data_IF_144295609832
#
_entry.id   IF_144295609832
#
_cell.length_a   1.000
_cell.length_b   1.000
_cell.length_c   1.000
_cell.angle_alpha   90.00
_cell.angle_beta   90.00
_cell.angle_gamma   90.00
#
_symmetry.space_group_name_H-M   'P 1'
#
loop_
_entity.id
_entity.type
_entity.pdbx_description
1 polymer ?
#
# COMPACT_ATOMS: atom_id res chain seq x y z
N UNK A 1 33.53 -36.11 34.34
CA UNK A 1 32.45 -36.36 33.69
C UNK A 1 30.93 -35.94 34.36
N UNK A 2 31.23 -35.74 35.72
CA UNK A 2 29.91 -34.58 36.41
C UNK A 2 30.10 -33.02 36.21
N UNK A 3 31.79 -32.57 35.80
CA UNK A 3 31.53 -30.90 35.51
C UNK A 3 31.92 -30.97 33.99
N UNK A 4 31.96 -31.21 33.23
CA UNK A 4 31.65 -31.62 31.93
C UNK A 4 30.46 -31.11 31.14
N UNK A 5 29.33 -31.82 31.96
CA UNK A 5 27.99 -31.71 31.63
C UNK A 5 27.33 -30.88 32.62
N UNK A 6 27.78 -30.04 33.56
CA UNK A 6 27.39 -28.81 34.03
C UNK A 6 27.75 -27.34 33.59
N UNK A 7 28.82 -27.38 32.76
CA UNK A 7 29.28 -26.50 31.86
C UNK A 7 28.38 -26.64 30.45
N UNK A 8 28.08 -27.52 29.73
CA UNK A 8 27.07 -28.07 28.56
C UNK A 8 25.81 -27.23 29.32
N UNK A 9 25.22 -27.36 30.33
CA UNK A 9 23.44 -26.95 30.48
C UNK A 9 24.26 -25.52 31.08
N UNK A 10 24.98 -24.96 31.24
CA UNK A 10 24.90 -23.80 31.59
C UNK A 10 25.36 -22.74 30.04
N UNK A 11 26.07 -23.42 28.77
CA UNK A 11 26.03 -22.72 27.88
C UNK A 11 24.57 -23.25 27.01
N UNK A 12 24.17 -23.93 27.29
CA UNK A 12 22.71 -24.15 26.64
C UNK A 12 21.46 -23.16 26.81
N UNK A 13 21.51 -22.98 28.53
CA UNK A 13 20.63 -22.20 28.90
C UNK A 13 21.06 -20.37 28.90
N UNK A 14 22.62 -20.14 28.46
CA UNK A 14 23.10 -18.99 28.02
C UNK A 14 22.24 -18.82 26.58
N UNK A 15 22.73 -19.58 25.76
CA UNK A 15 22.12 -19.14 24.43
C UNK A 15 20.43 -18.99 24.41
N UNK A 16 19.44 -19.59 25.05
CA UNK A 16 18.11 -19.70 24.72
C UNK A 16 17.68 -18.86 25.86
N UNK A 17 18.50 -18.22 27.04
CA UNK A 17 18.31 -16.93 27.49
C UNK A 17 18.37 -15.78 26.27
N UNK A 18 19.41 -15.56 25.73
CA UNK A 18 19.80 -14.49 24.52
C UNK A 18 18.74 -14.27 23.50
N UNK A 19 18.56 -15.28 22.63
CA UNK A 19 17.27 -15.14 22.39
C UNK A 19 16.00 -14.60 22.87
N UNK A 20 15.68 -15.02 24.12
CA UNK A 20 14.36 -15.14 24.74
C UNK A 20 14.70 -13.15 24.58
N UNK A 21 15.60 -12.88 24.48
CA UNK A 21 15.88 -11.03 25.22
C UNK A 21 15.07 -9.87 24.04
N UNK A 22 15.49 -10.68 23.27
CA UNK A 22 15.46 -10.00 21.67
C UNK A 22 13.91 -9.94 21.08
N UNK A 23 13.13 -10.91 21.28
CA UNK A 23 11.88 -11.56 20.64
C UNK A 23 11.15 -10.09 20.32
N UNK A 24 10.64 -9.40 19.03
CA UNK A 24 10.02 -8.32 19.37
C UNK A 24 8.20 -8.56 19.66
N UNK A 25 7.71 -8.03 20.66
CA UNK A 25 6.52 -7.72 20.84
C UNK A 25 5.92 -6.79 20.10
N UNK A 26 6.47 -5.61 20.02
CA UNK A 26 5.78 -5.06 18.78
C UNK A 26 6.14 -5.45 17.10
N UNK A 27 5.18 -5.69 16.46
CA UNK A 27 5.70 -6.24 14.99
C UNK A 27 4.89 -5.11 13.82
N UNK A 28 5.70 -4.45 13.36
CA UNK A 28 4.93 -3.31 12.18
C UNK A 28 4.99 -4.03 10.82
N UNK A 29 4.90 -4.66 10.37
CA UNK A 29 4.85 -5.48 8.60
C UNK A 29 4.40 -4.39 7.89
N UNK A 30 4.96 -3.72 7.04
CA UNK A 30 4.67 -2.50 6.06
C UNK A 30 4.49 -3.37 4.84
N UNK A 31 3.20 -2.89 3.49
CA UNK A 31 4.05 -3.53 2.48
C UNK A 31 3.14 -2.32 1.50
N UNK A 32 4.41 -1.90 0.55
CA UNK A 32 4.02 -0.66 -0.68
C UNK A 32 3.56 -1.27 -1.78
N UNK A 33 2.33 -2.16 -1.80
CA UNK A 33 1.90 -2.58 -3.10
C UNK A 33 2.50 -1.90 -4.44
N UNK A 34 3.16 -2.99 -5.21
CA UNK A 34 3.94 -2.47 -6.59
C UNK A 34 5.25 -1.40 -6.19
N UNK A 35 5.35 -1.35 -5.34
CA UNK A 35 7.02 -1.06 -4.65
C UNK A 35 8.03 -1.66 -5.37
N UNK A 36 8.36 -1.46 -6.01
CA UNK A 36 9.74 -1.72 -6.37
C UNK A 36 10.99 -1.08 -5.89
N UNK A 37 12.23 -1.62 -6.50
CA UNK A 37 13.54 -0.73 -5.94
C UNK A 37 13.44 0.78 -6.97
N UNK A 38 13.18 1.16 -8.13
CA UNK A 38 12.58 1.99 -8.88
C UNK A 38 12.15 3.07 -8.20
N UNK A 39 10.74 2.72 -7.83
CA UNK A 39 10.07 3.26 -7.31
C UNK A 39 10.62 4.34 -6.00
N UNK A 40 10.99 3.59 -5.12
CA UNK A 40 11.69 4.19 -4.13
C UNK A 40 12.66 4.94 -4.36
N UNK A 41 13.77 4.38 -5.08
CA UNK A 41 14.54 5.50 -5.80
C UNK A 41 14.36 7.27 -6.16
N UNK A 42 12.82 6.86 -7.35
CA UNK A 42 12.06 8.19 -8.01
C UNK A 42 11.93 9.10 -6.38
N UNK A 43 11.55 8.37 -5.31
CA UNK A 43 11.10 9.59 -4.42
C UNK A 43 12.00 10.04 -3.54
N UNK A 44 13.48 9.53 -3.73
CA UNK A 44 14.02 10.18 -2.82
C UNK A 44 15.32 10.84 -4.13
N UNK A 45 15.34 10.76 -5.25
CA UNK A 45 15.80 11.76 -6.26
C UNK A 45 15.00 12.65 -6.20
N UNK A 46 13.72 12.14 -6.28
CA UNK A 46 12.86 13.65 -6.46
C UNK A 46 12.85 14.61 -4.96
N UNK A 47 12.96 13.99 -4.36
CA UNK A 47 12.93 14.80 -2.75
C UNK A 47 14.52 15.70 -2.68
N UNK A 48 15.96 15.26 -3.44
CA UNK A 48 17.14 15.72 -3.81
C UNK A 48 16.35 17.12 -4.92
N UNK A 49 16.37 16.70 -5.73
CA UNK A 49 16.08 17.42 -6.83
C UNK A 49 14.94 18.98 -6.24
N UNK A 50 14.03 18.97 -5.32
CA UNK A 50 13.20 19.52 -5.47
C UNK A 50 14.10 20.82 -4.57
N UNK A 51 14.71 20.53 -4.24
CA UNK A 51 15.61 21.11 -2.99
C UNK A 51 17.16 21.62 -3.92
N UNK A 52 17.23 21.69 -5.09
CA UNK A 52 18.08 22.14 -6.38
C UNK A 52 19.48 21.30 -5.68
N UNK A 53 19.76 20.12 -5.30
CA UNK A 53 20.68 19.02 -5.40
C UNK A 53 20.67 17.67 -6.32
N UNK A 54 21.56 17.28 -6.56
CA UNK A 54 21.89 16.30 -7.20
C UNK A 54 22.25 15.01 -6.29
N UNK A 55 21.25 13.61 -6.30
CA UNK A 55 21.83 12.49 -5.56
C UNK A 55 20.04 12.20 -5.27
N UNK A 56 20.34 11.83 -3.74
CA UNK A 56 18.90 11.65 -3.11
C UNK A 56 19.02 12.45 -2.05
N UNK A 57 18.01 12.38 -1.20
CA UNK A 57 17.13 12.50 -0.13
C UNK A 57 16.89 11.98 0.55
N UNK A 58 17.44 11.31 1.96
CA UNK A 58 16.96 9.78 2.02
C UNK A 58 15.56 10.18 3.14
N UNK A 59 14.48 9.08 2.37
CA UNK A 59 13.60 8.71 3.62
C UNK A 59 13.58 7.91 4.05
N UNK A 60 13.16 7.94 5.29
CA UNK A 60 13.29 6.83 6.79
C UNK A 60 13.53 5.63 6.63
N UNK A 61 12.74 4.81 5.70
CA UNK A 61 12.72 3.48 5.90
C UNK A 61 13.69 2.94 4.78
N UNK A 62 13.84 3.60 3.86
CA UNK A 62 15.32 3.34 2.69
C UNK A 62 16.98 3.20 4.18
N UNK A 63 16.79 3.99 4.57
CA UNK A 63 17.88 4.34 6.01
C UNK A 63 18.12 3.42 6.41
N UNK A 64 17.00 2.40 7.12
CA UNK A 64 16.99 1.06 7.85
C UNK A 64 18.12 0.13 7.72
N UNK A 65 19.21 -0.33 8.59
CA UNK A 65 20.06 -0.84 8.58
C UNK A 65 20.24 -2.16 7.94
N UNK A 66 19.20 -3.12 7.71
CA UNK A 66 19.14 -3.79 7.25
C UNK A 66 18.39 -4.51 6.35
N UNK A 67 18.77 -4.91 4.92
CA UNK A 67 18.10 -4.38 3.50
C UNK A 67 18.23 -6.04 2.87
N UNK A 68 17.07 -6.45 2.21
CA UNK A 68 16.65 -7.83 1.38
C UNK A 68 16.74 -7.72 -0.30
N UNK A 69 17.00 -7.92 -1.11
CA UNK A 69 16.12 -8.11 -2.60
C UNK A 69 15.29 -9.27 -2.01
N UNK A 70 13.76 -8.98 -3.01
CA UNK A 70 12.94 -10.08 -2.76
C UNK A 70 12.40 -10.55 -3.85
N UNK A 71 11.84 -11.65 -4.32
CA UNK A 71 11.73 -12.49 -5.94
C UNK A 71 9.85 -12.77 -5.35
N UNK A 72 9.43 -12.10 -6.14
CA UNK A 72 8.08 -12.47 -5.88
C UNK A 72 7.16 -13.06 -6.44
N UNK A 73 7.57 -13.74 -7.68
CA UNK A 73 6.94 -14.90 -8.69
C UNK A 73 5.66 -15.95 -7.99
N UNK A 74 4.46 -15.88 -8.43
CA UNK A 74 3.23 -16.76 -8.02
C UNK A 74 3.69 -18.28 -8.15
N UNK A 75 3.29 -19.07 -8.05
CA UNK A 75 3.12 -20.55 -8.32
C UNK A 75 2.61 -20.85 -9.77
N UNK A 76 2.00 -19.79 -10.37
CA UNK A 76 1.44 -20.04 -11.59
C UNK A 76 2.34 -19.00 -12.43
N UNK A 77 3.00 -18.04 -12.36
CA UNK A 77 3.43 -17.33 -13.79
C UNK A 77 4.79 -16.42 -12.96
N UNK A 78 5.94 -16.07 -13.25
CA UNK A 78 6.93 -15.63 -13.22
C UNK A 78 6.27 -13.99 -12.73
N UNK A 79 5.53 -13.62 -13.08
CA UNK A 79 5.36 -12.08 -12.39
C UNK A 79 3.85 -12.06 -11.66
N UNK A 80 3.64 -12.14 -10.39
CA UNK A 80 2.90 -12.35 -9.32
C UNK A 80 1.38 -10.88 -9.57
N UNK A 81 0.49 -11.29 -9.05
CA UNK A 81 -0.68 -10.26 -8.58
C UNK A 81 -1.03 -9.74 -7.62
N UNK A 82 -1.33 -9.28 -6.75
CA UNK A 82 -1.08 -8.87 -5.04
C UNK A 82 -1.67 -9.55 -4.51
N UNK A 83 -2.95 -10.87 -4.98
CA UNK A 83 -3.47 -11.46 -4.35
C UNK A 83 -2.59 -12.64 -4.13
N UNK A 84 -1.85 -12.89 -5.08
CA UNK A 84 -1.16 -14.42 -4.81
C UNK A 84 0.51 -13.74 -3.87
N UNK A 85 0.97 -12.45 -4.75
CA UNK A 85 2.28 -11.94 -4.12
C UNK A 85 1.44 -11.67 -2.47
N UNK A 86 0.58 -11.43 -1.76
CA UNK A 86 0.07 -10.70 -0.48
C UNK A 86 -0.08 -12.05 0.27
N UNK A 87 -0.71 -13.19 -0.52
CA UNK A 87 -0.56 -14.45 0.22
C UNK A 87 0.66 -15.01 0.45
N UNK A 88 1.37 -14.60 -0.64
CA UNK A 88 2.99 -15.43 -0.07
C UNK A 88 3.89 -14.65 1.25
N UNK A 89 3.49 -13.38 0.99
CA UNK A 89 3.71 -12.57 2.72
C UNK A 89 2.69 -12.70 3.50
N UNK A 90 1.62 -12.84 3.40
CA UNK A 90 1.14 -13.49 4.95
C UNK A 90 1.30 -14.63 5.72
N UNK A 91 1.35 -15.61 4.46
CA UNK A 91 0.94 -17.05 4.74
C UNK A 91 2.42 -18.00 4.62
N UNK A 92 3.67 -17.49 3.95
CA UNK A 92 4.60 -17.92 3.59
C UNK A 92 4.86 -19.68 2.19
N UNK A 93 3.38 -18.90 2.15
CA UNK A 93 2.79 -19.94 1.05
C UNK A 93 2.84 -19.51 -0.38
N UNK A 94 3.23 -19.85 -1.53
CA UNK A 94 3.02 -19.49 -2.74
C UNK A 94 1.57 -19.65 -3.68
N UNK A 95 0.79 -19.21 -4.49
CA UNK A 95 -0.55 -19.63 -4.94
C UNK A 95 -0.55 -19.01 -5.90
N UNK A 96 -1.76 -19.06 -6.92
CA UNK A 96 -1.75 -18.91 -7.89
C UNK A 96 -2.12 -17.70 -8.14
N UNK A 97 -2.03 -16.80 -9.00
CA UNK A 97 -2.42 -15.51 -9.41
C UNK A 97 -4.22 -15.01 -9.32
N UNK A 98 -4.72 -14.38 -8.49
CA UNK A 98 -6.13 -14.20 -7.73
C UNK A 98 -6.04 -14.72 -6.81
N UNK A 99 -5.54 -15.86 -6.09
CA UNK A 99 -6.17 -16.65 -5.11
C UNK A 99 -5.82 -16.15 -4.04
N UNK A 100 -6.34 -15.67 -2.54
CA UNK A 100 -6.81 -15.36 -1.33
C UNK A 100 -6.07 -16.62 -0.20
N UNK A 101 -5.08 -16.56 0.33
CA UNK A 101 -5.09 -17.37 1.83
C UNK A 101 -5.35 -18.74 1.42
N UNK A 102 -5.25 -19.20 -0.09
CA UNK A 102 -5.94 -20.77 -0.27
C UNK A 102 -4.36 -21.51 -1.06
N UNK A 103 -3.95 -22.40 -1.11
CA UNK A 103 -3.30 -23.24 -1.99
C UNK A 103 -3.41 -23.01 -3.07
N UNK A 104 -2.87 -24.12 -3.84
CA UNK A 104 -2.53 -23.90 -5.56
C UNK A 104 -4.23 -25.01 -5.96
N UNK A 105 -4.92 -25.46 -5.03
CA UNK A 105 -6.00 -26.32 -5.32
C UNK A 105 -7.05 -25.55 -5.17
N UNK A 106 -7.16 -24.21 -5.30
CA UNK A 106 -8.28 -23.38 -5.10
C UNK A 106 -9.53 -23.66 -3.68
N UNK A 107 -8.92 -24.53 -2.97
CA UNK A 107 -9.61 -24.88 -2.01
C UNK A 107 -9.12 -24.77 -0.13
N UNK A 108 -8.17 -25.62 -0.21
CA UNK A 108 -7.65 -25.33 1.11
C UNK A 108 -7.01 -24.45 1.74
N UNK A 109 -7.67 -23.75 2.80
CA UNK A 109 -7.23 -22.54 3.43
C UNK A 109 -5.57 -22.49 4.22
N UNK A 110 -5.29 -21.39 4.33
CA UNK A 110 -4.16 -21.36 5.08
C UNK A 110 -3.51 -20.40 5.67
N UNK A 111 -2.98 -20.45 6.98
CA UNK A 111 -3.51 -19.50 8.21
C UNK A 111 -1.84 -18.29 7.63
N UNK A 112 -1.94 -17.00 8.07
CA UNK A 112 -1.34 -16.09 7.93
C UNK A 112 -0.53 -16.14 9.23
N UNK A 113 0.36 -15.22 9.20
CA UNK A 113 1.64 -14.18 10.18
C UNK A 113 0.39 -13.88 11.42
N UNK A 114 -0.52 -13.18 10.66
CA UNK A 114 -1.37 -12.09 11.42
C UNK A 114 -2.15 -13.29 12.56
N UNK A 115 -2.75 -14.36 12.01
CA UNK A 115 -3.92 -15.33 12.75
C UNK A 115 -2.63 -15.69 13.80
N UNK A 116 -1.38 -16.57 13.25
CA UNK A 116 -0.29 -16.47 14.37
C UNK A 116 0.14 -16.07 15.34
N UNK A 117 0.14 -14.53 15.37
CA UNK A 117 -0.12 -13.49 16.15
C UNK A 117 -0.83 -13.42 17.27
N UNK A 118 -1.97 -13.66 16.51
CA UNK A 118 -3.60 -13.39 17.51
C UNK A 118 -3.71 -15.04 18.31
N UNK A 119 -3.18 -16.20 18.13
CA UNK A 119 -3.11 -17.35 18.89
C UNK A 119 -1.99 -17.22 19.75
N UNK A 120 -0.88 -16.83 19.60
CA UNK A 120 -0.13 -16.27 20.36
C UNK A 120 0.03 -15.12 21.22
N UNK A 121 -1.08 -14.94 21.22
CA UNK A 121 -2.28 -13.26 22.40
C UNK A 121 -1.54 -12.32 22.15
N UNK A 122 -0.96 -12.11 20.79
CA UNK A 122 -0.96 -9.87 20.48
C UNK A 122 -2.38 -9.98 19.63
N UNK A 123 -2.14 -8.38 20.10
CA UNK A 123 -3.41 -7.54 19.44
C UNK A 123 -2.90 -7.45 18.20
N UNK A 124 -4.04 -7.84 17.19
CA UNK A 124 -4.38 -7.46 15.74
C UNK A 124 -4.85 -6.76 15.02
N UNK A 125 -3.73 -6.08 14.23
CA UNK A 125 -4.49 -4.78 13.23
C UNK A 125 -4.01 -4.99 12.03
N UNK A 126 -5.21 -4.84 11.06
CA UNK A 126 -4.63 -4.78 9.40
C UNK A 126 -5.30 -3.60 8.70
N UNK A 127 -4.48 -2.73 8.06
CA UNK A 127 -4.44 -1.40 7.55
C UNK A 127 -4.53 -1.50 6.09
N UNK A 128 -4.60 -0.16 5.48
CA UNK A 128 -4.57 0.35 3.49
C UNK A 128 -4.96 1.09 3.72
N UNK A 129 -4.24 1.89 2.23
CA UNK A 129 -5.07 3.09 2.05
C UNK A 129 -5.36 2.71 0.88
N UNK A 130 -6.03 1.61 0.45
CA UNK A 130 -7.26 1.16 -0.42
C UNK A 130 -8.92 0.88 0.11
N UNK A 131 -9.68 0.45 -0.31
CA UNK A 131 -10.94 -1.05 0.58
C UNK A 131 -10.34 -1.87 1.21
N UNK A 132 -10.93 -1.82 2.50
CA UNK A 132 -10.56 -3.17 3.81
C UNK A 132 -10.33 -4.49 3.11
N UNK A 133 -11.33 -4.64 2.36
CA UNK A 133 -11.44 -6.12 1.18
C UNK A 133 -10.43 -6.14 0.06
N UNK A 134 -9.57 -5.58 -0.10
CA UNK A 134 -8.69 -5.23 -1.25
C UNK A 134 -7.94 -6.76 -1.09
N UNK A 135 -7.04 -6.93 -2.16
CA UNK A 135 -6.41 -8.40 -2.50
C UNK A 135 -5.56 -8.40 -1.25
N UNK A 136 -4.52 -7.07 -0.85
CA UNK A 136 -3.08 -7.51 -0.09
C UNK A 136 -3.85 -7.47 1.57
N UNK A 137 -4.83 -6.44 1.91
CA UNK A 137 -5.18 -7.08 3.27
C UNK A 137 -6.07 -8.25 3.34
N UNK A 138 -6.43 -8.82 2.46
CA UNK A 138 -7.63 -9.85 2.36
C UNK A 138 -6.96 -11.35 2.76
N UNK A 139 -5.39 -10.99 2.16
CA UNK A 139 -4.63 -12.15 2.71
C UNK A 139 -4.44 -12.81 3.85
N UNK A 140 -4.22 -11.65 4.58
CA UNK A 140 -4.04 -11.64 6.54
C UNK A 140 -5.19 -12.15 7.07
N UNK A 141 -6.21 -12.34 6.25
CA UNK A 141 -7.77 -12.93 6.99
C UNK A 141 -8.62 -13.23 6.16
N UNK A 142 -8.75 -13.28 4.76
CA UNK A 142 -9.64 -14.29 4.19
C UNK A 142 -9.33 -15.50 3.66
N UNK A 143 -10.03 -16.18 2.46
CA UNK A 143 -9.55 -17.58 2.28
C UNK A 143 -10.33 -17.52 0.91
N UNK A 144 -10.08 -17.13 -0.58
CA UNK A 144 -11.29 -17.10 -1.33
C UNK A 144 -10.22 -17.36 -3.29
N UNK A 145 -11.01 -18.23 -3.50
CA UNK A 145 -10.04 -18.51 -4.81
C UNK A 145 -10.44 -17.70 -6.18
N UNK A 146 -11.02 -16.04 -5.54
CA UNK A 146 -10.62 -15.40 -6.23
C UNK A 146 -10.90 -13.72 -6.00
N UNK A 147 -9.86 -13.06 -6.12
CA UNK A 147 -9.47 -11.21 -4.94
C UNK A 147 -10.95 -10.60 -5.24
N UNK A 148 -11.80 -10.68 -6.53
CA UNK A 148 -12.89 -10.24 -6.82
C UNK A 148 -14.39 -10.83 -6.21
N UNK A 149 -14.27 -11.86 -5.47
CA UNK A 149 -15.16 -12.35 -4.30
C UNK A 149 -15.46 -10.85 -2.85
N UNK A 150 -15.91 -9.93 -3.33
CA UNK A 150 -15.39 -8.77 -2.47
C UNK A 150 -16.38 -9.03 -0.74
N UNK A 151 -17.27 -9.57 -1.46
CA UNK A 151 -18.85 -9.44 -0.66
C UNK A 151 -17.74 -11.09 0.43
N UNK A 152 -18.02 -11.83 -0.20
CA UNK A 152 -17.12 -13.13 0.60
C UNK A 152 -15.97 -12.68 1.48
N UNK A 153 -14.92 -11.79 0.70
CA UNK A 153 -13.69 -11.30 2.05
C UNK A 153 -14.03 -10.27 3.13
N UNK A 154 -15.58 -9.62 2.17
CA UNK A 154 -15.91 -8.63 3.69
C UNK A 154 -16.31 -9.66 5.20
N UNK A 155 -17.19 -10.25 4.40
CA UNK A 155 -17.50 -11.38 5.24
C UNK A 155 -16.69 -11.87 6.44
N UNK A 156 -15.39 -12.47 5.62
CA UNK A 156 -14.42 -13.12 6.59
C UNK A 156 -13.49 -12.09 7.32
N UNK A 157 -13.51 -10.67 7.00
CA UNK A 157 -13.16 -9.86 7.64
C UNK A 157 -14.34 -9.76 9.17
N UNK A 158 -15.42 -9.40 8.88
CA UNK A 158 -16.24 -9.46 10.12
C UNK A 158 -15.99 -10.73 10.70
N UNK A 159 -15.91 -12.09 10.21
CA UNK A 159 -15.82 -12.94 10.82
C UNK A 159 -14.10 -13.44 11.63
N UNK A 160 -13.32 -12.40 10.93
CA UNK A 160 -12.11 -13.05 12.18
C UNK A 160 -12.59 -12.22 13.48
N UNK A 161 -10.88 -12.97 14.11
CA UNK A 161 -10.58 -12.90 15.51
C UNK A 161 -9.83 -11.29 15.90
N UNK A 162 -9.68 -10.71 14.92
CA UNK A 162 -8.86 -9.89 14.58
C UNK A 162 -9.17 -8.33 15.38
N UNK A 163 -8.67 -7.30 15.97
CA UNK A 163 -8.96 -6.38 16.84
C UNK A 163 -9.29 -4.72 16.23
N UNK A 164 -8.27 -4.79 15.08
CA UNK A 164 -8.59 -3.09 14.14
C UNK A 164 -8.51 -3.78 12.95
N UNK A 165 -9.29 -3.03 11.99
CA UNK A 165 -9.22 -2.85 11.00
C UNK A 165 -9.15 -1.32 10.51
N UNK A 166 -8.81 -0.63 8.92
CA UNK A 166 -8.96 1.07 8.99
C UNK A 166 -8.10 0.74 7.36
N UNK A 167 -8.98 1.54 6.83
CA UNK A 167 -9.36 1.70 4.88
C UNK A 167 -10.29 2.53 4.45
N UNK A 168 -10.18 2.40 3.27
CA UNK A 168 -11.42 3.55 2.54
C UNK A 168 -12.61 2.98 3.04
N UNK A 169 -13.23 2.17 2.64
CA UNK A 169 -14.71 1.18 3.09
C UNK A 169 -14.58 -0.35 2.25
N UNK A 170 -15.91 -0.96 2.53
CA UNK A 170 -16.19 -1.78 2.01
C UNK A 170 -16.50 -1.80 0.50
N UNK A 171 -15.90 -2.35 -0.17
CA UNK A 171 -16.18 -2.68 -1.67
C UNK A 171 -17.88 -2.88 -2.26
N UNK A 172 -18.15 -4.32 -1.47
CA UNK A 172 -19.44 -4.52 -1.64
C UNK A 172 -20.15 -4.59 -0.22
N UNK A 173 -20.78 -4.04 0.21
CA UNK A 173 -21.14 -4.05 1.61
C UNK A 173 -22.59 -4.48 1.40
N UNK A 174 -23.20 -4.73 0.45
CA UNK A 174 -24.62 -4.87 0.44
C UNK A 174 -24.78 -6.34 1.11
N UNK A 175 -25.90 -6.97 1.12
CA UNK A 175 -26.31 -8.20 1.36
C UNK A 175 -26.19 -9.27 0.12
N UNK A 176 -25.63 -10.45 0.82
CA UNK A 176 -25.70 -11.46 -0.40
C UNK A 176 -26.67 -12.25 -0.88
N UNK A 177 -27.26 -12.25 -0.01
CA UNK A 177 -28.77 -13.12 0.54
C UNK A 177 -29.84 -12.27 0.78
N UNK A 178 -30.88 -12.54 0.35
CA UNK A 178 -32.24 -11.70 0.79
C UNK A 178 -32.60 -12.10 2.40
N UNK A 179 -32.54 -10.90 3.00
CA UNK A 179 -32.97 -11.40 4.30
C UNK A 179 -31.94 -11.41 5.10
N UNK A 180 -30.44 -10.76 4.40
CA UNK A 180 -29.34 -11.02 5.03
C UNK A 180 -28.58 -9.43 5.66
N UNK A 181 -28.38 -9.27 6.88
CA UNK A 181 -27.90 -7.92 7.03
C UNK A 181 -26.55 -7.28 6.26
N UNK A 182 -26.51 -5.73 5.78
CA UNK A 182 -25.03 -5.56 5.37
C UNK A 182 -24.09 -5.72 6.10
N UNK A 183 -22.75 -5.57 5.54
CA UNK A 183 -21.30 -5.91 6.19
C UNK A 183 -21.03 -4.64 7.35
N UNK A 184 -21.79 -3.72 7.36
CA UNK A 184 -21.70 -3.04 8.66
C UNK A 184 -22.14 -3.13 9.77
N UNK A 185 -23.75 -4.30 9.82
CA UNK A 185 -24.42 -4.36 10.74
C UNK A 185 -24.47 -5.48 11.37
N UNK A 186 -23.80 -6.41 10.28
CA UNK A 186 -22.97 -7.85 10.53
C UNK A 186 -21.72 -7.30 11.72
N UNK A 187 -20.74 -6.39 11.02
CA UNK A 187 -19.51 -5.94 12.03
C UNK A 187 -20.36 -5.41 13.40
N UNK A 188 -21.00 -4.47 13.40
CA UNK A 188 -21.18 -3.98 14.83
C UNK A 188 -22.14 -5.26 15.69
N UNK A 189 -22.86 -6.50 14.90
CA UNK A 189 -23.56 -7.23 15.62
C UNK A 189 -22.15 -8.40 16.39
N UNK A 190 -21.31 -8.19 15.64
CA UNK A 190 -19.59 -9.36 15.64
C UNK A 190 -18.52 -8.22 16.82
N UNK A 191 -19.47 -6.80 17.03
CA UNK A 191 -18.91 -5.82 18.48
C UNK A 191 -17.73 -5.15 17.82
N UNK A 192 -17.83 -4.84 16.40
CA UNK A 192 -17.08 -3.59 16.02
C UNK A 192 -17.46 -2.13 16.06
N UNK A 193 -17.26 -1.23 16.50
CA UNK A 193 -17.34 -0.22 16.51
C UNK A 193 -16.89 0.55 14.90
N UNK A 194 -17.79 1.11 14.30
CA UNK A 194 -17.09 1.70 13.22
C UNK A 194 -17.04 3.69 13.06
N UNK A 195 -16.13 3.70 13.04
CA UNK A 195 -15.76 5.23 13.22
C UNK A 195 -14.96 5.63 11.49
N UNK A 196 -16.05 6.49 11.17
CA UNK A 196 -15.73 7.21 9.73
C UNK A 196 -14.40 8.61 10.10
N UNK A 197 -13.29 8.77 9.59
CA UNK A 197 -12.42 9.58 9.24
C UNK A 197 -11.95 9.73 11.24
N UNK A 198 -10.40 10.25 11.17
CA UNK A 198 -9.81 10.36 12.45
C UNK A 198 -10.59 10.55 13.19
N UNK A 199 -10.88 12.05 13.22
CA UNK A 199 -11.99 12.38 14.36
C UNK A 199 -12.66 11.88 15.15
N UNK A 200 -13.87 10.70 14.34
CA UNK A 200 -14.70 9.76 14.80
C UNK A 200 -13.83 8.80 15.97
N UNK A 201 -12.50 8.18 14.98
CA UNK A 201 -11.89 7.25 15.43
C UNK A 201 -11.40 8.02 17.35
N UNK A 202 -10.86 9.06 17.44
CA UNK A 202 -10.20 9.76 18.10
C UNK A 202 -11.15 9.88 19.30
N UNK A 203 -12.63 10.07 19.36
CA UNK A 203 -13.67 9.80 20.14
C UNK A 203 -13.99 8.32 20.80
N UNK A 204 -13.82 7.65 19.97
CA UNK A 204 -14.63 6.28 20.24
C UNK A 204 -13.56 5.29 20.28
N UNK A 205 -12.13 5.15 20.36
CA UNK A 205 -11.53 4.11 20.39
C UNK A 205 -10.86 3.49 21.72
N UNK A 206 -11.17 4.75 22.81
CA UNK A 206 -10.70 4.10 23.97
C UNK A 206 -11.94 3.45 24.55
N UNK A 207 -13.23 3.19 24.17
CA UNK A 207 -14.58 2.49 24.51
C UNK A 207 -14.79 1.54 23.72
N UNK A 208 -14.07 1.08 22.62
CA UNK A 208 -14.50 0.08 21.37
C UNK A 208 -13.90 -0.60 21.89
N UNK A 209 -14.20 -2.54 22.10
CA UNK A 209 -13.34 -3.29 22.06
C UNK A 209 -12.45 -3.92 20.94
N UNK A 210 -13.63 -3.72 20.08
CA UNK A 210 -13.00 -3.98 18.50
C UNK A 210 -13.33 -2.49 17.39
N UNK A 211 -12.40 -2.65 16.44
CA UNK A 211 -12.47 -1.17 15.98
C UNK A 211 -12.49 -1.35 14.39
N UNK A 212 -13.44 -0.55 12.74
CA UNK A 212 -13.18 -0.43 12.06
C UNK A 212 -13.30 1.22 11.69
N UNK A 213 -11.97 1.21 11.43
CA UNK A 213 -11.95 3.03 10.90
C UNK A 213 -11.82 2.66 9.56
N UNK A 214 -12.82 3.99 8.93
CA UNK A 214 -12.84 3.94 7.41
C UNK A 214 -12.94 5.15 7.05
N UNK A 215 -12.50 5.51 5.99
CA UNK A 215 -12.61 6.86 5.04
C UNK A 215 -13.82 8.11 5.95
N UNK A 216 -13.53 9.39 5.86
CA UNK A 216 -14.85 10.02 5.95
C UNK A 216 -16.09 10.10 5.07
N UNK A 217 -16.66 9.83 5.47
CA UNK A 217 -18.34 9.45 4.53
C UNK A 217 -18.35 10.59 3.42
N UNK A 218 -18.32 11.84 3.89
CA UNK A 218 -18.41 13.34 3.14
C UNK A 218 -17.18 13.17 1.71
N UNK A 219 -16.44 12.40 2.39
CA UNK A 219 -15.23 12.04 0.88
C UNK A 219 -15.28 10.90 0.63
N UNK A 220 -15.84 9.99 1.09
CA UNK A 220 -16.06 8.47 0.18
C UNK A 220 -16.78 8.85 -1.02
N UNK A 221 -18.17 9.65 -0.83
CA UNK A 221 -18.65 9.89 -2.18
C UNK A 221 -18.43 9.92 -3.58
N UNK A 222 -16.99 10.37 -3.47
CA UNK A 222 -16.09 10.02 -4.38
C UNK A 222 -15.55 8.53 -5.41
N UNK A 223 -14.94 7.69 -4.22
CA UNK A 223 -14.36 6.57 -4.47
C UNK A 223 -14.33 5.52 -3.43
N UNK A 224 -15.14 4.74 -2.73
CA UNK A 224 -14.77 3.84 -1.92
C UNK A 224 -14.24 2.96 -2.10
N UNK A 225 -12.97 2.85 -3.19
CA UNK A 225 -12.23 2.12 -3.10
C UNK A 225 -10.95 2.18 -2.59
N UNK A 226 -10.02 3.40 -2.87
CA UNK A 226 -9.29 3.83 -1.77
C UNK A 226 -9.23 5.26 -1.34
N UNK A 227 -8.35 5.48 -0.59
CA UNK A 227 -8.39 7.43 0.62
C UNK A 227 -7.93 7.52 -0.83
N UNK A 228 -7.98 9.26 -1.14
CA UNK A 228 -7.69 9.72 -2.27
C UNK A 228 -5.97 9.82 -2.44
N UNK A 229 -5.16 10.01 -3.35
CA UNK A 229 -4.03 9.99 -3.59
C UNK A 229 -3.25 11.43 -2.65
N UNK A 230 -2.35 11.33 -2.53
CA UNK A 230 -1.66 12.42 -1.44
C UNK A 230 -1.40 13.80 -2.44
N UNK A 231 -1.64 13.59 -3.82
CA UNK A 231 -1.38 14.63 -4.04
C UNK A 231 -3.16 15.62 -4.18
N UNK A 232 -3.96 14.27 -4.35
CA UNK A 232 -5.81 15.23 -4.39
C UNK A 232 -6.07 15.04 -2.96
N UNK A 233 -5.39 15.13 -2.05
CA UNK A 233 -6.29 15.06 -0.49
C UNK A 233 -6.95 16.66 -0.49
N UNK A 234 -7.91 16.08 0.21
CA UNK A 234 -8.42 17.46 1.30
C UNK A 234 -8.48 17.46 2.75
N UNK A 235 -8.82 18.47 3.37
CA UNK A 235 -8.69 18.61 4.86
C UNK A 235 -9.73 17.67 4.86
N UNK A 236 -9.28 16.81 6.02
CA UNK A 236 -10.24 15.85 6.82
C UNK A 236 -10.66 14.16 6.19
N UNK A 237 -9.05 14.02 4.94
CA UNK A 237 -9.21 12.83 4.24
C UNK A 237 -8.27 12.42 5.28
N UNK A 238 -8.55 10.88 5.46
CA UNK A 238 -7.41 10.57 6.35
C UNK A 238 -5.99 9.90 4.90
N UNK A 239 -4.55 10.28 6.36
CA UNK A 239 -3.14 10.22 5.35
C UNK A 239 -2.99 8.33 5.97
N UNK A 240 -2.18 7.99 5.13
CA UNK A 240 -1.62 6.68 5.63
C UNK A 240 -1.40 6.66 6.83
N UNK A 241 -0.44 8.30 7.20
CA UNK A 241 0.20 8.30 8.47
C UNK A 241 -0.87 8.23 9.70
N UNK A 242 -2.11 8.87 9.36
CA UNK A 242 -3.32 8.92 10.10
C UNK A 242 -3.77 7.38 10.86
N UNK A 243 -3.84 6.60 9.98
CA UNK A 243 -4.13 5.36 9.77
C UNK A 243 -2.87 4.56 10.67
N UNK A 244 -1.69 5.30 10.44
CA UNK A 244 -1.00 4.10 11.65
C UNK A 244 -1.09 4.39 12.60
N UNK A 245 -1.08 5.92 12.83
CA UNK A 245 -1.39 6.21 14.59
C UNK A 245 -2.49 5.78 15.30
N UNK A 246 -3.90 5.40 14.48
CA UNK A 246 -5.25 4.87 15.07
C UNK A 246 -4.74 3.51 15.09
N UNK A 247 -4.18 2.89 14.38
CA UNK A 247 -3.30 1.44 14.45
C UNK A 247 -2.98 1.05 15.88
N UNK A 248 -1.45 2.20 15.97
CA UNK A 248 -0.95 1.97 16.81
C UNK A 248 -1.59 2.28 18.22
N UNK A 249 -2.43 3.07 18.37
CA UNK A 249 -3.12 3.41 19.87
C UNK A 249 -4.33 2.58 20.17
N UNK A 250 -5.19 2.21 19.07
CA UNK A 250 -5.83 0.80 19.37
C UNK A 250 -5.45 -0.21 19.65
N UNK A 251 -4.05 -0.68 18.80
CA UNK A 251 -3.78 -1.72 19.70
C UNK A 251 -2.85 -1.34 21.20
N UNK A 252 -2.25 -0.97 21.11
CA UNK A 252 -1.56 -0.34 22.52
C UNK A 252 -2.68 -0.20 23.73
N UNK A 253 -3.59 0.10 23.72
CA UNK A 253 -4.92 0.14 24.30
C UNK A 253 -5.54 -1.35 24.80
N UNK A 254 -5.67 -2.03 23.52
CA UNK A 254 -5.99 -3.53 23.77
C UNK A 254 -5.12 -4.24 24.15
N UNK A 255 -3.94 -4.42 23.85
CA UNK A 255 -3.03 -5.48 24.52
C UNK A 255 -1.17 -4.51 24.39
N UNK A 256 -0.67 -3.65 25.70
CA UNK A 256 0.28 -3.07 25.96
C UNK A 256 1.10 -3.81 26.03
N UNK A 257 0.90 -5.25 26.04
CA UNK A 257 2.48 -5.82 26.14
C UNK A 257 2.55 -6.70 24.82
N UNK A 258 2.26 -6.87 23.88
CA UNK A 258 2.28 -7.09 22.47
C UNK A 258 1.18 -6.85 21.34
N UNK A 259 1.65 -6.39 20.07
CA UNK A 259 0.32 -6.62 18.72
C UNK A 259 1.48 -6.93 17.54
N UNK A 260 0.33 -7.34 16.76
CA UNK A 260 1.17 -7.35 15.22
C UNK A 260 0.61 -6.56 14.46
N UNK A 261 0.70 -5.60 13.66
CA UNK A 261 0.03 -4.95 12.42
C UNK A 261 0.57 -4.97 11.25
N UNK A 262 -0.25 -5.16 9.93
CA UNK A 262 0.26 -5.11 8.48
C UNK A 262 -0.28 -3.73 8.50
N UNK A 263 0.24 -2.77 7.77
CA UNK A 263 0.04 -2.20 6.56
C UNK A 263 0.31 -1.65 5.43
N UNK A 264 -0.62 -1.69 4.80
CA UNK A 264 -0.41 -1.39 3.50
C UNK A 264 -0.81 0.35 3.24
N UNK A 265 0.17 0.34 1.67
CA UNK A 265 0.54 1.72 0.64
C UNK A 265 0.16 1.27 -0.38
N UNK A 266 -0.90 0.79 -0.64
CA UNK A 266 -1.95 0.37 -1.60
C UNK A 266 -1.71 1.00 -3.26
N UNK A 267 -1.89 2.36 -3.27
CA UNK A 267 -1.72 3.48 -3.84
C UNK A 267 -0.95 3.93 -4.59
N UNK A 268 0.30 3.34 -4.43
CA UNK A 268 1.70 3.45 -5.01
C UNK A 268 1.32 2.15 -6.28
N UNK A 269 1.05 1.52 -6.23
CA UNK A 269 0.61 0.37 -6.97
C UNK A 269 -0.30 0.79 -8.40
N UNK A 270 -1.42 1.19 -7.83
CA UNK A 270 -2.38 2.15 -8.62
C UNK A 270 -1.96 3.47 -9.68
N UNK A 271 -0.93 3.92 -8.96
CA UNK A 271 0.04 4.87 -9.92
C UNK A 271 0.48 4.70 -10.74
N UNK A 272 1.00 3.72 -10.52
CA UNK A 272 1.79 2.74 -11.66
C UNK A 272 1.12 1.79 -12.71
N UNK A 273 0.14 1.67 -12.48
CA UNK A 273 -0.73 0.82 -13.38
C UNK A 273 -1.40 2.16 -14.20
N UNK A 274 -1.53 3.29 -14.06
CA UNK A 274 -2.07 4.88 -14.11
C UNK A 274 -0.31 5.07 -15.21
N UNK A 275 1.00 4.89 -15.32
CA UNK A 275 2.22 5.56 -15.37
C UNK A 275 1.87 6.78 -14.97
N UNK A 276 1.25 7.51 -13.54
CA UNK A 276 1.26 8.61 -13.51
C UNK A 276 2.11 9.03 -12.17
N UNK A 277 3.30 9.73 -12.78
CA UNK A 277 4.61 9.66 -12.15
C UNK A 277 4.38 10.75 -10.56
N UNK A 278 3.60 11.31 -10.87
CA UNK A 278 3.69 12.69 -9.62
C UNK A 278 3.03 12.15 -8.51
N UNK A 279 1.78 11.19 -8.93
CA UNK A 279 1.27 10.85 -7.91
C UNK A 279 1.80 9.43 -7.52
N UNK A 280 2.45 9.07 -7.72
CA UNK A 280 3.45 7.48 -7.41
C UNK A 280 4.42 8.31 -6.67
N UNK A 281 5.12 9.19 -7.27
CA UNK A 281 6.10 9.57 -5.95
C UNK A 281 5.80 9.99 -4.50
N UNK A 282 4.37 10.99 -4.88
CA UNK A 282 3.98 10.84 -3.42
C UNK A 282 3.61 10.07 -2.44
N UNK A 283 2.72 8.95 -3.41
CA UNK A 283 2.38 8.03 -2.47
C UNK A 283 3.83 7.18 -2.11
N UNK A 284 4.56 7.08 -2.29
CA UNK A 284 6.02 6.53 -1.33
C UNK A 284 6.32 7.44 -0.85
N UNK A 285 6.31 8.80 -0.30
CA UNK A 285 6.70 9.59 0.52
C UNK A 285 5.05 9.48 1.65
N UNK A 286 4.07 9.72 1.34
CA UNK A 286 3.37 9.15 1.89
C UNK A 286 3.44 7.76 2.99
N UNK A 287 3.84 6.69 2.39
CA UNK A 287 4.23 5.43 3.18
C UNK A 287 5.41 5.66 3.71
N UNK A 288 6.48 6.74 3.93
CA UNK A 288 7.41 6.88 4.58
C UNK A 288 6.79 7.51 5.68
N UNK A 289 6.52 8.73 5.61
CA UNK A 289 5.19 9.18 6.36
C UNK A 289 4.57 8.93 7.68
N UNK A 290 4.30 7.30 7.10
CA UNK A 290 3.73 6.62 7.84
C UNK A 290 4.57 5.26 8.70
N UNK A 291 5.21 5.19 8.18
CA UNK A 291 6.52 4.11 8.71
C UNK A 291 7.38 5.26 9.62
N UNK A 292 7.76 6.55 9.47
CA UNK A 292 8.03 7.66 10.20
C UNK A 292 7.39 7.41 11.85
N UNK A 293 5.83 7.35 11.55
CA UNK A 293 5.04 7.35 12.55
C UNK A 293 5.15 5.76 13.55
N UNK A 294 5.70 4.79 12.64
CA UNK A 294 5.96 3.85 13.30
C UNK A 294 7.50 3.79 14.20
N UNK A 295 8.05 4.65 13.51
CA UNK A 295 9.98 4.71 13.89
C UNK A 295 9.92 5.39 14.94
N UNK A 296 9.26 6.20 15.14
CA UNK A 296 8.88 7.04 16.64
C UNK A 296 8.30 6.23 17.34
N UNK A 297 7.58 4.97 17.79
CA UNK A 297 7.29 4.36 18.55
C UNK A 297 8.38 3.70 18.38
N UNK A 298 9.39 2.88 17.70
CA UNK A 298 10.36 2.45 18.07
C UNK A 298 11.41 3.15 18.63
N UNK A 299 11.45 4.19 18.50
CA UNK A 299 12.72 4.94 19.11
C UNK A 299 12.32 4.88 20.69
N UNK A 300 10.91 4.57 21.02
CA UNK A 300 10.75 4.40 22.52
C UNK A 300 10.73 2.88 22.75
N UNK A 301 10.81 2.09 22.05
CA UNK A 301 10.77 0.48 22.44
C UNK A 301 11.73 0.07 21.45
N UNK A 302 13.03 0.28 21.54
CA UNK A 302 14.09 -0.08 20.33
C UNK A 302 14.12 -1.56 20.03
N UNK A 303 14.42 -2.16 21.61
CA UNK A 303 14.59 -3.77 22.15
C UNK A 303 13.14 -4.75 21.47
N UNK A 304 12.52 -4.28 21.73
CA UNK A 304 11.00 -5.03 21.64
C UNK A 304 9.97 -4.77 20.32
N UNK A 305 10.58 -3.59 19.17
CA UNK A 305 9.82 -3.61 18.10
C UNK A 305 11.04 -3.66 16.94
N UNK A 306 10.00 -4.40 15.94
CA UNK A 306 10.53 -4.71 14.82
C UNK A 306 9.76 -4.05 13.57
N UNK A 307 10.36 -3.42 13.28
CA UNK A 307 9.81 -2.53 11.92
C UNK A 307 10.42 -3.60 10.73
N UNK A 308 9.46 -3.53 9.37
CA UNK A 308 10.09 -4.07 8.02
C UNK A 308 8.92 -3.33 7.07
N UNK A 309 9.45 -3.12 6.03
CA UNK A 309 8.54 -2.34 4.78
C UNK A 309 9.00 -3.37 3.89
N UNK A 310 8.04 -4.04 2.68
CA UNK A 310 8.55 -4.70 1.74
C UNK A 310 7.71 -4.25 0.83
N UNK A 311 7.50 -4.67 -0.40
CA UNK A 311 6.18 -4.81 -1.42
C UNK A 311 6.12 -6.05 -1.95
N UNK A 312 4.71 -6.39 -2.51
CA UNK A 312 4.63 -7.61 -2.45
C UNK A 312 4.88 -7.63 -4.39
N UNK A 313 4.89 -6.90 -5.37
CA UNK A 313 5.42 -7.01 -6.60
C UNK A 313 5.91 -5.45 -7.10
N UNK A 314 6.81 -5.31 -8.13
CA UNK A 314 7.07 -4.41 -9.11
C UNK A 314 5.97 -4.13 -9.80
N UNK A 315 5.38 -2.61 -10.12
CA UNK A 315 4.43 -2.53 -11.10
C UNK A 315 5.23 -1.15 -12.24
N UNK A 316 4.90 -0.95 -13.42
CA UNK A 316 4.80 -0.31 -14.20
C UNK A 316 5.82 -0.33 -15.13
N UNK A 317 7.06 -1.04 -14.33
CA UNK A 317 8.54 -0.78 -14.98
C UNK A 317 9.61 0.38 -14.97
N UNK A 318 8.99 0.88 -14.11
CA UNK A 318 9.61 2.66 -14.08
C UNK A 318 11.21 3.02 -14.16
N UNK A 319 11.56 3.85 -15.01
CA UNK A 319 13.27 4.18 -15.31
C UNK A 319 13.16 5.76 -14.92
N UNK A 320 14.36 5.95 -14.45
CA UNK A 320 14.58 7.27 -14.55
C UNK A 320 15.53 7.28 -15.71
N UNK A 321 16.02 8.86 -16.12
CA UNK A 321 17.20 9.15 -17.34
C UNK A 321 16.20 8.27 -18.72
N UNK A 322 15.12 8.01 -18.89
CA UNK A 322 14.68 8.22 -20.21
C UNK A 322 14.78 9.31 -21.34
N UNK A 323 15.73 8.89 -21.73
CA UNK A 323 15.85 9.73 -23.09
C UNK A 323 17.19 10.92 -22.97
N UNK A 324 18.20 10.34 -21.70
CA UNK A 324 19.38 11.06 -21.40
C UNK A 324 20.06 10.72 -20.10
N UNK A 325 21.22 11.67 -19.96
CA UNK A 325 21.60 11.38 -19.18
C UNK A 325 21.60 12.44 -17.62
N UNK A 326 20.43 13.55 -18.23
CA UNK A 326 19.80 14.46 -16.97
C UNK A 326 18.25 14.03 -16.19
N UNK A 327 18.35 14.37 -15.37
CA UNK A 327 16.69 14.43 -14.64
C UNK A 327 16.05 15.88 -14.60
N UNK A 328 14.83 15.50 -14.76
CA UNK A 328 14.19 17.11 -14.39
C UNK A 328 12.56 16.54 -13.99
N UNK A 329 13.17 15.84 -12.23
CA UNK A 329 12.40 15.77 -11.82
C UNK A 329 11.46 16.81 -10.96
N UNK A 330 11.63 17.89 -10.66
CA UNK A 330 11.23 19.20 -10.61
C UNK A 330 9.79 18.81 -11.67
N UNK A 331 9.69 19.46 -12.45
CA UNK A 331 8.79 19.09 -13.57
C UNK A 331 7.53 18.60 -12.63
N UNK A 332 7.24 17.27 -12.04
CA UNK A 332 6.59 16.33 -11.39
C UNK A 332 5.53 17.50 -10.12
N UNK A 333 6.19 18.78 -9.81
CA UNK A 333 5.51 19.84 -9.18
C UNK A 333 4.43 20.53 -9.73
N UNK A 334 4.74 20.65 -11.17
CA UNK A 334 3.78 21.35 -11.96
C UNK A 334 2.66 20.62 -11.76
N UNK A 335 2.46 18.85 -11.89
CA UNK A 335 1.18 18.24 -12.12
C UNK A 335 0.55 18.46 -10.61
N UNK A 336 -0.30 19.38 -9.94
CA UNK A 336 -1.82 19.46 -8.96
C UNK A 336 -2.51 18.46 -8.54
N UNK A 337 -2.83 17.29 -9.64
CA UNK A 337 -4.04 16.60 -9.65
C UNK A 337 -3.49 15.19 -10.26
N UNK A 338 -4.00 14.23 -9.96
CA UNK A 338 -4.01 12.90 -10.23
C UNK A 338 -4.58 13.27 -11.33
N UNK A 339 -4.11 12.08 -13.22
CA UNK A 339 -5.30 12.07 -14.49
C UNK A 339 -6.17 11.71 -13.95
N UNK A 340 -6.27 10.68 -13.00
CA UNK A 340 -7.92 9.80 -12.42
C UNK A 340 -8.43 11.08 -12.11
N UNK A 341 -8.48 11.93 -11.03
CA UNK A 341 -9.30 12.87 -10.65
C UNK A 341 -9.15 14.23 -11.61
N UNK A 342 -8.17 14.04 -12.48
CA UNK A 342 -8.39 15.23 -13.49
C UNK A 342 -9.95 15.36 -14.23
N UNK A 343 -9.71 13.52 -15.24
CA UNK A 343 -10.92 12.96 -15.76
C UNK A 343 -12.01 13.36 -15.33
N UNK A 344 -12.55 12.97 -13.65
CA UNK A 344 -13.65 13.22 -13.52
C UNK A 344 -14.33 14.58 -13.36
N UNK A 345 -12.62 15.80 -13.05
CA UNK A 345 -13.36 17.24 -13.06
C UNK A 345 -13.68 17.62 -14.85
N UNK A 346 -12.70 16.83 -15.48
CA UNK A 346 -13.53 17.25 -17.18
C UNK A 346 -14.58 17.00 -16.81
N UNK A 347 -14.96 15.27 -16.89
CA UNK A 347 -16.80 15.34 -17.04
C UNK A 347 -17.79 16.03 -16.49
N UNK A 348 -17.18 16.73 -14.99
CA UNK A 348 -17.99 17.32 -14.17
C UNK A 348 -17.30 19.50 -15.21
N UNK A 349 -17.18 19.38 -15.28
CA UNK A 349 -16.98 20.86 -16.29
C UNK A 349 -17.50 20.96 -18.02
N UNK A 350 -17.50 19.45 -18.55
CA UNK A 350 -18.02 19.52 -19.95
C UNK A 350 -19.64 19.50 -19.48
N UNK A 351 -20.04 18.65 -18.08
CA UNK A 351 -21.72 18.83 -18.22
C UNK A 351 -21.96 20.35 -17.74
N UNK A 352 -21.41 21.02 -16.86
CA UNK A 352 -21.79 21.79 -16.36
C UNK A 352 -21.33 23.27 -16.85
N UNK A 353 -20.63 23.42 -18.31
CA UNK A 353 -19.98 24.69 -18.83
C UNK A 353 -21.26 24.09 -20.60
N UNK A 354 -21.31 22.85 -20.61
CA UNK A 354 -22.05 22.94 -22.25
C UNK A 354 -21.43 23.61 -23.34
N UNK A 355 -21.77 24.45 -24.25
CA UNK A 355 -21.36 24.85 -25.39
C UNK A 355 -20.04 26.02 -24.76
N UNK A 356 -19.60 26.26 -23.31
CA UNK A 356 -18.59 27.41 -22.89
C UNK A 356 -17.28 26.37 -22.45
N UNK A 357 -17.55 25.02 -22.46
CA UNK A 357 -16.27 24.21 -22.55
C UNK A 357 -15.68 23.75 -24.04
N UNK A 358 -14.74 24.88 -23.85
CA UNK A 358 -13.92 25.72 -25.16
C UNK A 358 -12.02 25.09 -24.86
N UNK A 359 -11.23 24.57 -25.85
CA UNK A 359 -10.29 24.44 -25.99
C UNK A 359 -9.36 25.39 -25.13
N UNK A 360 -9.77 26.91 -25.30
CA UNK A 360 -9.41 27.81 -24.44
C UNK A 360 -9.39 27.46 -23.29
N UNK A 361 -10.65 27.24 -22.54
CA UNK A 361 -10.70 27.63 -21.58
C UNK A 361 -10.14 26.09 -20.72
N UNK A 362 -10.28 24.69 -21.49
CA UNK A 362 -9.43 23.44 -20.67
C UNK A 362 -8.02 23.58 -20.95
N UNK A 363 -7.42 24.87 -22.03
CA UNK A 363 -5.74 25.34 -22.08
C UNK A 363 -5.56 25.89 -20.75
N UNK A 364 -6.50 26.54 -20.58
CA UNK A 364 -6.21 27.56 -19.38
C UNK A 364 -6.19 26.58 -17.69
N UNK A 365 -6.97 25.34 -17.80
CA UNK A 365 -7.48 24.92 -16.46
C UNK A 365 -5.97 23.06 -16.60
N UNK A 366 -5.65 23.11 -18.08
CA UNK A 366 -4.13 22.59 -18.06
C UNK A 366 -2.89 23.34 -17.75
N UNK A 367 -2.65 24.74 -17.56
CA UNK A 367 -1.77 25.63 -17.47
C UNK A 367 -1.84 25.33 -15.51
N UNK A 368 -3.23 24.96 -15.09
CA UNK A 368 -3.29 25.59 -13.66
C UNK A 368 -2.68 24.18 -12.94
N UNK A 369 -3.54 23.04 -13.66
CA UNK A 369 -2.81 21.96 -12.94
C UNK A 369 -2.13 21.21 -13.43
N UNK A 370 -1.29 21.15 -14.55
CA UNK A 370 -0.14 20.55 -15.31
C UNK A 370 1.14 21.33 -15.41
N UNK A 371 0.94 22.93 -15.26
CA UNK A 371 2.18 23.67 -15.56
C UNK A 371 2.52 24.18 -16.97
N UNK A 372 1.35 23.50 -18.15
CA UNK A 372 1.65 23.70 -19.19
C UNK A 372 1.52 25.27 -20.06
N UNK A 373 2.95 25.31 -20.43
CA UNK A 373 2.87 26.86 -20.71
C UNK A 373 3.64 27.76 -19.56
N UNK A 374 3.80 27.78 -18.30
CA UNK A 374 4.26 28.33 -17.62
C UNK A 374 5.68 27.07 -17.15
N UNK A 375 5.73 26.18 -16.08
CA UNK A 375 6.53 25.57 -15.49
C UNK A 375 7.12 24.76 -16.65
N UNK A 376 6.29 23.88 -17.26
CA UNK A 376 6.42 23.32 -18.42
C UNK A 376 6.04 23.59 -19.55
N UNK A 377 7.56 23.99 -20.69
CA UNK A 377 7.33 24.42 -21.82
C UNK A 377 6.75 23.60 -22.95
N UNK A 378 5.55 23.26 -23.84
CA UNK A 378 5.07 22.50 -24.34
C UNK A 378 6.08 22.89 -25.51
N UNK A 379 5.84 21.57 -26.83
CA UNK A 379 6.30 21.50 -28.11
C UNK A 379 5.41 22.01 -28.89
N UNK A 380 5.20 22.30 -30.41
CA UNK A 380 4.14 21.97 -31.06
C UNK A 380 3.32 20.43 -31.23
N UNK A 381 4.09 19.71 -30.82
CA UNK A 381 3.33 18.14 -31.24
C UNK A 381 3.20 17.76 -30.14
N UNK A 382 3.13 18.30 -28.57
CA UNK A 382 2.81 17.88 -27.14
C UNK A 382 1.29 19.10 -27.48
N UNK A 383 1.08 20.08 -28.09
CA UNK A 383 0.26 21.36 -27.71
C UNK A 383 -0.74 20.60 -28.48
N UNK A 384 -0.49 19.95 -30.08
CA UNK A 384 -1.11 19.29 -30.87
C UNK A 384 -1.77 18.24 -30.65
N UNK A 385 -1.25 17.17 -29.90
CA UNK A 385 -1.52 16.17 -28.67
C UNK A 385 -2.53 16.18 -28.06
N UNK A 386 -2.67 17.15 -26.86
CA UNK A 386 -3.50 17.50 -26.27
C UNK A 386 -4.52 18.41 -26.81
N UNK A 387 -4.58 19.23 -27.86
CA UNK A 387 -5.69 19.78 -28.42
C UNK A 387 -6.90 18.74 -29.23
N UNK A 388 -5.99 17.89 -30.23
CA UNK A 388 -6.53 16.66 -30.51
C UNK A 388 -7.22 15.81 -29.48
N UNK A 389 -6.93 15.34 -28.59
CA UNK A 389 -7.25 14.85 -27.67
C UNK A 389 -8.46 15.43 -26.83
N UNK A 390 -8.41 16.52 -26.56
CA UNK A 390 -9.86 17.68 -26.44
C UNK A 390 -10.91 17.92 -27.48
N UNK A 391 -10.55 17.37 -28.69
CA UNK A 391 -11.68 17.30 -29.82
C UNK A 391 -12.00 16.00 -29.76
N UNK A 392 -11.40 14.81 -29.46
CA UNK A 392 -11.39 13.34 -29.50
C UNK A 392 -12.91 13.59 -28.24
N UNK A 393 -12.79 13.84 -27.23
CA UNK A 393 -13.51 14.28 -25.93
C UNK A 393 -14.54 15.12 -26.11
N UNK A 394 -14.46 15.81 -26.55
CA UNK A 394 -15.72 16.92 -27.04
C UNK A 394 -17.08 16.32 -27.97
N UNK A 395 -15.98 15.83 -29.02
CA UNK A 395 -16.47 14.58 -30.09
C UNK A 395 -17.25 13.59 -29.57
N UNK A 396 -17.32 12.78 -28.49
CA UNK A 396 -17.47 11.67 -28.10
C UNK A 396 -16.60 10.63 -28.66
N UNK A 397 -15.56 10.66 -29.47
CA UNK A 397 -14.53 9.79 -29.94
C UNK A 397 -13.51 9.68 -28.91
N UNK A 398 -13.51 9.60 -28.01
CA UNK A 398 -12.23 10.13 -26.89
C UNK A 398 -12.59 8.42 -26.17
N UNK A 399 -11.29 7.59 -26.75
CA UNK A 399 -11.44 6.17 -26.68
C UNK A 399 -10.66 5.61 -25.03
N UNK A 400 -10.09 6.88 -24.56
CA UNK A 400 -9.52 6.90 -23.19
C UNK A 400 -8.50 6.05 -23.18
N UNK A 401 -7.81 6.01 -21.99
CA UNK A 401 -6.87 5.43 -21.35
C UNK A 401 -7.77 4.37 -20.33
N UNK A 402 -7.24 3.11 -20.34
CA UNK A 402 -7.59 2.09 -19.50
C UNK A 402 -6.47 1.24 -18.75
N UNK A 403 -6.20 1.47 -17.44
CA UNK A 403 -5.77 0.48 -16.71
C UNK A 403 -6.37 -0.28 -16.11
N UNK A 404 -5.72 -0.78 -14.93
CA UNK A 404 -6.18 -1.82 -14.10
C UNK A 404 -7.51 -1.17 -13.24
N UNK A 405 -7.32 -0.20 -12.59
CA UNK A 405 -8.27 0.41 -11.54
C UNK A 405 -8.17 1.80 -11.78
N UNK A 406 -8.27 2.32 -13.30
CA UNK A 406 -8.95 3.92 -13.53
C UNK A 406 -9.00 3.50 -14.73
N UNK A 407 -9.95 4.64 -15.28
CA UNK A 407 -10.52 4.81 -16.71
C UNK A 407 -10.33 6.25 -17.02
N UNK A 408 -9.21 6.25 -17.66
CA UNK A 408 -9.50 7.72 -18.04
C UNK A 408 -9.62 8.38 -19.28
N UNK A 409 -9.71 9.72 -19.25
CA UNK A 409 -9.85 10.73 -20.57
C UNK A 409 -8.69 10.49 -21.75
N UNK A 410 -8.41 10.59 -23.09
CA UNK A 410 -7.31 10.46 -23.68
C UNK A 410 -6.87 11.93 -23.20
N UNK A 411 -7.57 13.13 -23.10
CA UNK A 411 -6.37 14.20 -22.53
C UNK A 411 -6.01 14.04 -21.25
N UNK A 412 -6.37 13.59 -20.05
CA UNK A 412 -5.90 13.57 -19.06
C UNK A 412 -4.64 12.39 -19.46
N UNK A 413 -4.51 11.54 -19.90
CA UNK A 413 -3.61 10.57 -20.52
C UNK A 413 -2.53 11.30 -20.86
N UNK A 414 -2.54 11.98 -21.75
CA UNK A 414 -1.71 13.16 -23.08
C UNK A 414 -1.31 13.78 -21.79
N UNK A 415 -2.05 14.17 -20.73
CA UNK A 415 -0.73 15.56 -19.76
C UNK A 415 0.02 14.61 -19.41
N UNK A 416 -0.13 13.82 -18.32
CA UNK A 416 0.69 12.87 -17.42
C UNK A 416 1.65 12.36 -18.09
N UNK A 417 1.45 11.73 -19.31
CA UNK A 417 2.93 11.30 -20.09
C UNK A 417 3.56 12.68 -20.63
N UNK A 418 3.30 13.60 -20.80
CA UNK A 418 4.02 15.10 -21.02
C UNK A 418 4.92 15.09 -19.78
N UNK A 419 4.10 16.06 -18.95
CA UNK A 419 4.90 15.57 -17.33
C UNK A 419 5.89 14.65 -16.75
N UNK A 420 5.61 13.11 -17.47
CA UNK A 420 6.94 12.15 -16.99
C UNK A 420 7.61 12.65 -17.99
N UNK A 421 7.46 13.00 -19.22
CA UNK A 421 8.42 12.35 -20.67
C UNK A 421 9.47 13.93 -20.16
N UNK A 422 8.98 15.35 -19.37
CA UNK A 422 9.36 16.10 -19.14
C UNK A 422 10.19 16.30 -17.82
N UNK A 423 9.99 15.35 -16.92
CA UNK A 423 10.52 14.78 -15.66
C UNK A 423 11.77 13.42 -15.84
N UNK A 424 11.75 13.01 -17.16
CA UNK A 424 12.49 11.99 -18.40
C UNK A 424 12.54 10.70 -17.30
N UNK A 425 11.43 10.47 -16.91
CA UNK A 425 10.60 9.23 -16.39
C UNK A 425 10.19 8.06 -17.80
N UNK A 426 10.39 7.14 -17.79
CA UNK A 426 9.99 6.23 -18.37
C UNK A 426 9.47 5.40 -18.07
N UNK A 427 8.23 4.00 -18.54
CA UNK A 427 6.93 3.25 -18.07
C UNK A 427 7.69 2.07 -19.55
N UNK A 428 7.73 0.88 -18.84
CA UNK A 428 7.52 -0.31 -19.93
C UNK A 428 6.29 -0.86 -20.14
N UNK A 429 5.53 -0.88 -19.32
CA UNK A 429 4.05 -1.33 -19.01
C UNK A 429 2.70 -0.77 -18.05
N UNK A 430 1.93 -1.54 -18.62
CA UNK A 430 0.65 -0.88 -17.45
C UNK A 430 0.65 -1.66 -16.24
N UNK A 431 1.14 -3.24 -16.46
CA UNK A 431 1.22 -4.14 -15.55
C UNK A 431 2.32 -4.47 -14.46
N UNK A 432 2.14 -5.68 -13.90
CA UNK A 432 3.48 -5.63 -13.17
C UNK A 432 4.60 -5.80 -13.86
N UNK A 433 5.77 -5.89 -13.17
CA UNK A 433 7.09 -6.58 -13.44
C UNK A 433 7.38 -7.94 -13.06
N UNK A 434 8.56 -8.37 -13.37
CA UNK A 434 9.52 -9.64 -12.26
C UNK A 434 10.71 -8.44 -11.93
N UNK A 435 10.22 -7.38 -11.54
CA UNK A 435 11.63 -6.66 -10.93
C UNK A 435 11.43 -6.97 -9.33
N UNK A 436 12.83 -6.72 -8.87
CA UNK A 436 13.24 -6.95 -7.25
C UNK A 436 12.31 -6.06 -6.68
N UNK A 437 12.07 -6.77 -5.71
CA UNK A 437 11.53 -5.54 -4.48
C UNK A 437 11.76 -5.56 -3.11
N UNK A 438 12.57 -4.20 -2.67
CA UNK A 438 13.30 -4.32 -1.56
C UNK A 438 12.06 -4.98 0.16
N UNK A 439 13.20 -5.34 0.88
CA UNK A 439 13.04 -4.92 2.21
C UNK A 439 14.00 -3.98 2.56
N UNK A 440 13.29 -3.65 3.92
CA UNK A 440 13.81 -2.60 4.40
C UNK A 440 13.71 -3.00 5.88
N UNK A 441 14.97 -3.32 7.24
CA UNK A 441 14.26 -3.44 8.40
C UNK A 441 14.77 -3.03 9.46
N UNK A 442 14.56 -3.25 10.56
CA UNK A 442 15.53 -2.16 11.80
C UNK A 442 14.83 -2.68 12.47
N UNK A 443 15.25 -2.83 14.04
CA UNK A 443 15.22 -3.31 15.62
C UNK A 443 14.96 -4.73 15.65
N UNK A 444 14.29 -5.30 16.73
CA UNK A 444 14.58 -6.64 17.64
C UNK A 444 14.78 -7.76 16.27
N UNK A 445 15.54 -8.47 15.97
CA UNK A 445 15.84 -9.21 14.49
C UNK A 445 15.93 -8.71 13.12
N UNK A 446 15.68 -7.61 12.98
CA UNK A 446 15.89 -7.35 12.07
C UNK A 446 16.98 -7.67 11.11
N UNK A 447 18.39 -8.45 11.34
CA UNK A 447 18.82 -8.69 10.66
C UNK A 447 19.12 -10.04 10.33
N UNK A 448 17.97 -10.96 10.48
CA UNK A 448 17.50 -11.52 9.58
C UNK A 448 16.95 -11.52 8.58
N UNK A 449 16.93 -10.37 7.72
CA UNK A 449 16.33 -9.33 6.71
C UNK A 449 17.92 -9.38 6.29
N UNK A 450 18.46 -9.96 5.39
CA UNK A 450 19.51 -9.63 4.45
C UNK A 450 19.50 -10.73 3.53
N UNK A 451 20.57 -10.11 2.31
CA UNK A 451 20.52 -10.87 0.86
C UNK A 451 19.65 -11.40 -0.38
N UNK A 452 19.53 -12.04 -0.36
CA UNK A 452 18.00 -12.48 -1.35
C UNK A 452 17.45 -13.66 -0.96
N UNK A 453 16.00 -13.23 -0.67
CA UNK A 453 15.15 -14.22 -0.03
C UNK A 453 14.11 -14.05 -1.04
N UNK A 454 13.29 -14.93 -0.87
CA UNK A 454 12.06 -15.62 -1.47
C UNK A 454 11.10 -14.66 -0.37
N UNK A 455 9.73 -14.50 -1.32
CA UNK A 455 8.69 -13.43 -0.28
C UNK A 455 8.06 -14.24 0.81
N UNK A 456 8.01 -15.77 0.47
CA UNK A 456 7.36 -16.44 1.61
C UNK A 456 8.53 -17.10 2.51
N UNK A 457 9.94 -16.40 2.64
CA UNK A 457 10.49 -16.50 3.57
C UNK A 457 10.34 -15.50 4.73
N UNK A 458 9.50 -14.16 4.39
CA UNK A 458 9.66 -12.77 5.84
C UNK A 458 8.65 -13.46 6.33
N UNK A 459 6.47 -13.77 5.82
CA UNK A 459 6.26 -14.24 7.40
C UNK A 459 6.83 -15.20 8.33
N UNK A 460 7.27 -16.43 7.85
CA UNK A 460 8.16 -17.25 8.33
C UNK A 460 9.08 -16.79 9.43
N UNK A 461 10.32 -16.16 8.83
CA UNK A 461 10.89 -14.97 9.46
C UNK A 461 10.46 -14.26 11.18
N UNK A 462 9.67 -13.50 10.61
CA UNK A 462 8.47 -12.89 11.41
C UNK A 462 8.11 -13.60 12.62
N UNK A 463 7.70 -15.08 12.13
CA UNK A 463 6.98 -15.87 13.11
C UNK A 463 8.21 -16.51 14.09
N UNK A 464 9.01 -17.02 13.59
CA UNK A 464 10.52 -17.10 14.47
C UNK A 464 10.80 -16.51 15.34
N UNK A 465 11.29 -15.38 14.67
CA UNK A 465 11.97 -13.92 15.59
C UNK A 465 10.39 -13.56 16.71
N UNK A 466 9.20 -13.56 16.57
CA UNK A 466 8.22 -13.53 17.26
C UNK A 466 8.00 -14.12 18.07
N UNK A 467 7.93 -15.78 18.03
CA UNK A 467 7.60 -16.64 18.77
C UNK A 467 6.19 -17.08 18.32
N UNK A 468 5.68 -16.70 17.83
CA UNK A 468 4.24 -17.11 16.87
C UNK A 468 3.92 -18.95 16.18
N UNK A 469 3.12 -18.97 16.76
CA UNK A 469 2.78 -20.59 16.16
C UNK A 469 2.82 -20.69 15.25
N UNK A 470 4.07 -20.81 14.41
CA UNK A 470 3.64 -21.34 12.77
C UNK A 470 3.20 -23.17 12.47
N UNK A 471 2.41 -23.52 11.74
CA UNK A 471 2.37 -24.44 11.48
C UNK A 471 3.57 -25.16 10.97
N UNK A 472 3.83 -26.66 11.63
CA UNK A 472 4.88 -27.27 11.75
C UNK A 472 5.58 -27.82 9.71
N UNK A 473 4.77 -28.02 8.59
CA UNK A 473 5.13 -27.94 7.80
C UNK A 473 5.57 -26.62 7.12
N UNK A 474 5.94 -25.80 7.39
CA UNK A 474 6.26 -24.00 7.69
C UNK A 474 7.94 -24.08 8.30
N UNK A 475 8.20 -24.69 9.21
CA UNK A 475 9.28 -24.88 10.43
C UNK A 475 10.53 -25.63 9.64
#
# INVERSE_FOLDING_TARGET
MKRTLLSLALGVVFCASAWAQNAPKYVFYFIGDGMGVNQVNAAETFGAAIEGTIGIKPLTFPSFPHVALVNTQSASHGITDSAAGGTALATGRKTYNNAIGVLTDSITPVTSVAVWAKEAGAAVGIATSVSVDHATPACFYAHQKHRKMYAEIGRELVASNFDFFAGSDFLKPAPLHEGEANLYDQARAKGFTIANGYKEFAKQYRKADRMILLQNKENNARDNASIPYALDRKKGDLTLADITRATIAFLQKKNPEKFFCMIEAGKIDWACHNNDAAPMVREVIDADEAVRVAYEFYRQHPEETLILITADHETGGITLGSGGYSLNLPALTSQKISSYLYTTRLKELSKRMGKKFTWDFVRRDLQEYFGFGKSIKLTAEEEKTLHDAFDNLISGKDKGFQSLYASESGLSSAAKQIVSKNAHIGWTTLGHTDGYVPVFAIGAGAEAFHGRIDNTEIPKTIARLAGYPMPEDLK
#
